data_IF_602226686850
#
_entry.id   IF_602226686850
#
_cell.length_a   1.000
_cell.length_b   1.000
_cell.length_c   1.000
_cell.angle_alpha   90.00
_cell.angle_beta   90.00
_cell.angle_gamma   90.00
#
_symmetry.space_group_name_H-M   'P 1'
#
loop_
_entity.id
_entity.type
_entity.pdbx_description
1 polymer ?
#
# COMPACT_ATOMS: atom_id res chain seq x y z
N UNK A 1 -4.69 12.96 0.41
CA UNK A 1 -5.84 14.12 0.49
C UNK A 1 -6.49 13.90 -0.57
N UNK A 2 -5.89 14.30 -2.24
CA UNK A 2 -6.75 14.81 -2.73
C UNK A 2 -7.66 13.71 -2.89
N UNK A 3 -7.80 12.39 -2.80
CA UNK A 3 -8.40 11.04 -2.94
C UNK A 3 -9.73 11.35 -1.84
N UNK A 4 -9.08 11.57 -0.53
CA UNK A 4 -10.73 11.58 0.79
C UNK A 4 -11.24 12.25 0.46
N UNK A 5 -12.24 11.99 0.32
CA UNK A 5 -13.18 13.05 0.83
C UNK A 5 -14.02 13.82 1.97
N UNK A 6 -13.16 13.27 2.90
CA UNK A 6 -13.31 14.27 4.16
C UNK A 6 -12.67 15.42 4.41
N UNK A 7 -11.52 14.76 3.36
CA UNK A 7 -10.41 16.45 3.65
C UNK A 7 -10.20 17.29 2.45
N UNK A 8 -10.73 16.39 1.24
CA UNK A 8 -10.59 17.09 0.00
C UNK A 8 -11.79 18.74 0.28
N UNK A 9 -11.74 19.19 0.36
CA UNK A 9 -12.55 20.25 0.55
C UNK A 9 -13.06 21.28 -0.86
N UNK A 10 -11.72 21.07 -1.95
CA UNK A 10 -11.85 21.93 -3.04
C UNK A 10 -13.08 21.89 -3.96
N UNK A 11 -13.24 22.94 -4.49
CA UNK A 11 -14.30 23.43 -5.20
C UNK A 11 -14.01 23.44 -6.59
N UNK A 12 -12.80 23.43 -7.25
CA UNK A 12 -12.49 22.78 -8.85
C UNK A 12 -12.21 22.23 -8.94
N UNK A 13 -11.40 21.81 -10.40
CA UNK A 13 -10.99 20.61 -11.10
C UNK A 13 -10.76 19.33 -10.63
N UNK A 14 -10.44 19.52 -9.10
CA UNK A 14 -9.64 18.53 -8.19
C UNK A 14 -10.46 18.29 -7.06
N UNK A 15 -11.60 18.33 -7.14
CA UNK A 15 -12.60 18.44 -5.87
C UNK A 15 -13.93 18.13 -6.27
N UNK A 16 -14.77 17.82 -5.27
CA UNK A 16 -15.94 17.46 -5.67
C UNK A 16 -16.16 16.11 -5.89
N UNK A 17 -16.49 14.84 -6.47
CA UNK A 17 -16.78 13.93 -7.04
C UNK A 17 -15.74 12.99 -7.07
N UNK A 18 -15.87 11.86 -7.61
CA UNK A 18 -15.03 10.52 -7.88
C UNK A 18 -13.87 11.31 -8.90
N UNK A 19 -14.22 12.11 -9.95
CA UNK A 19 -13.93 12.02 -11.08
C UNK A 19 -12.27 13.21 -10.80
N UNK A 20 -12.98 14.06 -10.18
CA UNK A 20 -12.37 15.49 -9.45
C UNK A 20 -11.21 15.14 -8.50
N UNK A 21 -11.68 14.27 -7.20
CA UNK A 21 -11.01 13.80 -5.91
C UNK A 21 -9.61 12.86 -6.54
N UNK A 22 -9.89 12.16 -7.93
CA UNK A 22 -9.16 11.34 -8.40
C UNK A 22 -8.00 11.31 -9.47
N UNK A 23 -8.64 12.86 -10.14
CA UNK A 23 -7.81 13.80 -11.21
C UNK A 23 -5.97 14.24 -11.40
N UNK A 24 -6.31 14.30 -9.47
CA UNK A 24 -4.56 14.99 -9.22
C UNK A 24 -3.56 13.77 -9.41
N UNK A 25 -3.94 12.02 -8.67
CA UNK A 25 -3.64 11.30 -8.87
C UNK A 25 -2.77 10.68 -10.25
N UNK A 26 -3.79 10.81 -11.03
CA UNK A 26 -4.07 10.17 -12.42
C UNK A 26 -2.78 11.36 -13.45
N UNK A 27 -2.90 12.70 -13.27
CA UNK A 27 -1.83 13.42 -13.61
C UNK A 27 -0.82 13.45 -13.62
N UNK A 28 -0.42 13.58 -12.24
CA UNK A 28 0.64 12.79 -11.33
C UNK A 28 1.59 11.68 -12.20
N UNK A 29 0.39 10.34 -12.35
CA UNK A 29 1.12 9.52 -12.61
C UNK A 29 1.39 8.92 -14.14
N UNK A 30 0.26 9.82 -14.98
CA UNK A 30 1.02 10.01 -16.43
C UNK A 30 2.30 11.12 -16.36
N UNK A 31 2.21 11.85 -15.81
CA UNK A 31 3.49 12.78 -15.77
C UNK A 31 4.74 12.32 -15.84
N UNK A 32 4.85 11.43 -15.01
CA UNK A 32 5.73 9.99 -14.53
C UNK A 32 6.24 9.09 -15.15
N UNK A 33 5.04 8.71 -15.83
CA UNK A 33 5.24 7.60 -16.82
C UNK A 33 6.01 8.62 -17.88
N UNK A 34 5.57 9.60 -18.39
CA UNK A 34 5.88 10.44 -19.72
C UNK A 34 7.87 10.40 -19.30
N UNK A 35 7.84 10.59 -18.05
CA UNK A 35 8.98 11.20 -17.75
C UNK A 35 10.25 10.07 -17.89
N UNK A 36 9.57 8.84 -17.39
CA UNK A 36 10.89 7.47 -16.75
C UNK A 36 10.19 6.17 -17.43
N UNK A 37 8.81 6.13 -18.03
CA UNK A 37 8.64 5.13 -18.73
C UNK A 37 7.65 4.13 -17.59
N UNK A 38 6.60 3.66 -18.10
CA UNK A 38 5.53 2.91 -17.47
C UNK A 38 6.09 1.74 -16.44
N UNK A 39 6.73 0.92 -17.32
CA UNK A 39 7.78 -0.01 -17.07
C UNK A 39 9.09 0.18 -15.63
N UNK A 40 8.68 1.29 -15.21
CA UNK A 40 9.35 2.25 -14.06
C UNK A 40 8.98 2.55 -13.20
N UNK A 41 7.28 2.72 -12.93
CA UNK A 41 6.67 3.45 -12.55
C UNK A 41 5.22 2.29 -12.08
N UNK A 42 5.13 2.39 -10.44
CA UNK A 42 4.25 1.70 -9.63
C UNK A 42 3.63 3.03 -8.57
N UNK A 43 2.37 2.98 -8.03
CA UNK A 43 1.76 3.55 -7.20
C UNK A 43 1.26 2.49 -5.64
N UNK A 44 1.14 3.50 -4.93
CA UNK A 44 0.94 3.23 -3.58
C UNK A 44 -0.24 3.62 -2.73
N UNK A 45 -1.76 2.81 -2.48
CA UNK A 45 -2.46 3.50 -2.50
C UNK A 45 -3.39 3.05 -0.83
N UNK A 46 -3.99 3.62 -0.02
CA UNK A 46 -4.30 2.92 1.01
C UNK A 46 -6.07 3.40 1.34
N UNK A 47 -6.69 2.99 0.84
CA UNK A 47 -7.89 3.51 0.68
C UNK A 47 -8.75 3.55 1.94
N UNK A 48 -8.50 2.96 3.23
CA UNK A 48 -9.04 3.02 4.77
C UNK A 48 -8.18 3.77 5.47
N UNK A 49 -7.05 4.51 5.02
CA UNK A 49 -6.29 5.26 5.63
C UNK A 49 -6.87 6.22 6.73
N UNK A 50 -6.75 6.28 7.84
CA UNK A 50 -7.31 7.08 8.43
C UNK A 50 -6.06 7.93 9.69
N UNK A 51 -4.93 8.34 8.77
CA UNK A 51 -3.99 9.08 9.00
C UNK A 51 -4.28 10.69 9.00
N UNK A 52 -4.40 11.67 9.51
CA UNK A 52 -4.11 13.40 8.91
C UNK A 52 -5.71 13.32 8.79
N UNK A 53 -6.78 13.24 9.43
CA UNK A 53 -7.92 13.66 9.76
C UNK A 53 -8.39 12.97 7.73
N UNK A 54 -7.94 12.09 7.03
CA UNK A 54 -8.34 10.87 6.46
C UNK A 54 -9.46 9.78 7.27
N UNK A 55 -9.96 8.94 6.18
CA UNK A 55 -10.59 7.83 7.04
C UNK A 55 -11.98 7.36 5.77
N UNK A 56 -12.87 6.96 6.36
CA UNK A 56 -13.79 5.55 5.77
C UNK A 56 -14.23 7.14 5.07
N UNK A 57 -15.11 7.41 3.86
CA UNK A 57 -16.76 7.67 3.17
C UNK A 57 -17.00 6.90 2.20
N UNK A 58 -18.33 7.18 1.69
CA UNK A 58 -19.31 6.90 1.57
C UNK A 58 -19.12 6.19 -0.10
N UNK A 59 -17.86 6.91 -0.88
CA UNK A 59 -17.81 6.47 -2.37
C UNK A 59 -16.15 5.77 -2.08
N UNK A 60 -15.42 5.45 -1.07
CA UNK A 60 -14.23 5.02 -1.26
C UNK A 60 -13.83 3.75 -2.04
N UNK A 61 -15.02 2.58 -1.75
CA UNK A 61 -14.38 1.66 -3.08
C UNK A 61 -15.34 1.64 -4.72
N UNK A 62 -15.85 2.77 -4.78
CA UNK A 62 -16.36 2.75 -6.22
C UNK A 62 -14.82 4.15 -7.04
N UNK A 63 -14.46 5.10 -5.81
CA UNK A 63 -13.86 6.01 -6.45
C UNK A 63 -12.15 5.59 -6.64
N UNK A 64 -11.86 4.16 -5.73
CA UNK A 64 -10.66 3.33 -5.70
C UNK A 64 -10.92 2.51 -6.79
N UNK A 65 -11.82 2.21 -7.24
CA UNK A 65 -11.92 1.11 -8.34
C UNK A 65 -11.91 2.00 -9.97
N UNK A 66 -12.74 3.10 -9.74
CA UNK A 66 -12.18 3.79 -10.93
C UNK A 66 -10.91 4.30 -11.33
N UNK A 67 -10.32 4.91 -9.97
CA UNK A 67 -8.77 5.30 -10.38
C UNK A 67 -8.27 4.12 -10.53
N UNK A 68 -8.23 2.54 -9.94
CA UNK A 68 -7.00 1.95 -10.52
C UNK A 68 -7.31 0.99 -12.08
N UNK A 69 -8.77 1.43 -12.48
CA UNK A 69 -8.79 1.21 -13.75
C UNK A 69 -8.03 2.25 -14.84
N UNK A 70 -8.29 3.39 -14.27
CA UNK A 70 -7.60 4.46 -15.43
C UNK A 70 -5.95 4.10 -14.93
N UNK A 71 -5.64 3.95 -13.88
CA UNK A 71 -4.22 3.52 -13.67
C UNK A 71 -3.72 2.21 -14.56
N UNK A 72 -4.37 1.35 -14.45
CA UNK A 72 -4.37 -0.12 -15.05
C UNK A 72 -4.33 0.73 -16.68
N UNK A 73 -4.76 1.34 -16.90
CA UNK A 73 -4.34 2.05 -18.46
C UNK A 73 -3.86 2.66 -19.00
N UNK A 74 -2.64 3.19 -17.93
CA UNK A 74 -1.44 3.77 -18.08
C UNK A 74 -0.40 2.68 -17.88
N UNK A 75 -0.65 1.24 -17.94
CA UNK A 75 0.38 0.17 -17.47
C UNK A 75 1.56 0.25 -16.78
N UNK A 76 1.08 1.06 -15.57
CA UNK A 76 2.19 0.82 -14.41
C UNK A 76 2.51 -0.71 -14.01
N UNK A 77 3.13 -0.88 -13.46
CA UNK A 77 4.55 -1.94 -13.25
C UNK A 77 3.31 -2.70 -12.16
N UNK A 78 3.17 -1.89 -10.91
CA UNK A 78 2.69 -2.86 -9.66
C UNK A 78 1.23 -1.33 -9.45
N UNK A 79 0.39 -2.18 -8.70
CA UNK A 79 -0.45 -1.50 -7.59
C UNK A 79 0.15 -1.94 -6.41
N UNK A 80 0.48 -1.39 -5.42
CA UNK A 80 0.37 -1.41 -4.01
C UNK A 80 -0.66 -0.87 -2.96
N UNK A 81 -1.59 -1.99 -2.73
CA UNK A 81 -2.27 -1.74 -1.59
C UNK A 81 -2.82 -1.78 -0.53
N UNK A 82 -2.50 -0.92 0.55
CA UNK A 82 -1.80 -1.16 1.93
C UNK A 82 -3.09 -1.15 3.12
N UNK A 83 -3.08 -2.14 3.68
CA UNK A 83 -4.39 -2.38 4.68
C UNK A 83 -3.43 -1.80 5.95
N UNK A 84 -4.06 -0.57 6.44
CA UNK A 84 -3.77 -0.47 7.97
C UNK A 84 -4.51 -0.42 8.94
N UNK A 85 -5.40 -1.69 9.20
CA UNK A 85 -6.11 -2.21 10.49
C UNK A 85 -4.58 -2.77 11.48
N UNK A 86 -3.90 -3.13 10.99
CA UNK A 86 -2.98 -3.36 12.00
C UNK A 86 -2.39 -2.00 12.52
N UNK A 87 -2.83 -0.99 12.83
CA UNK A 87 -2.71 0.37 13.12
C UNK A 87 -3.97 1.20 13.69
N UNK A 88 -4.98 0.16 13.76
CA UNK A 88 -5.96 0.93 14.37
C UNK A 88 -7.08 1.58 13.17
N UNK A 89 -6.80 1.46 12.05
CA UNK A 89 -8.38 1.78 10.69
C UNK A 89 -8.66 0.77 10.24
N UNK A 90 -10.08 1.26 9.71
CA UNK A 90 -10.62 0.08 9.23
C UNK A 90 -10.00 -0.76 8.26
N UNK A 91 -10.00 -1.91 8.63
CA UNK A 91 -9.65 -3.31 7.03
C UNK A 91 -10.02 -3.28 6.00
N UNK A 92 -9.55 -3.31 5.62
CA UNK A 92 -9.92 -3.16 3.87
C UNK A 92 -10.58 -4.71 3.40
N UNK A 93 -11.56 -4.69 2.67
CA UNK A 93 -12.82 -6.14 2.88
C UNK A 93 -11.55 -6.71 1.58
N UNK A 94 -11.77 -7.93 1.73
CA UNK A 94 -11.25 -8.45 1.11
C UNK A 94 -12.50 -8.83 -0.85
N UNK A 95 -12.97 -8.98 -0.34
CA UNK A 95 -14.21 -8.88 -1.71
C UNK A 95 -13.50 -7.40 -2.35
N UNK A 96 -13.69 -6.32 -1.79
CA UNK A 96 -13.05 -5.24 -2.24
C UNK A 96 -11.91 -4.83 -2.79
N UNK A 97 -10.74 -5.74 -2.02
CA UNK A 97 -8.88 -6.23 -2.67
C UNK A 97 -9.16 -6.36 -3.58
N UNK A 98 -10.71 -7.95 -4.06
CA UNK A 98 -10.28 -9.01 -4.93
C UNK A 98 -10.96 -7.92 -6.01
N UNK A 99 -11.87 -6.42 -5.77
CA UNK A 99 -12.27 -6.05 -7.10
C UNK A 99 -11.37 -5.34 -7.98
N UNK A 100 -10.09 -4.65 -7.04
CA UNK A 100 -9.03 -3.76 -7.10
C UNK A 100 -8.20 -4.38 -8.01
N UNK A 101 -7.79 -5.87 -7.61
CA UNK A 101 -7.06 -6.64 -8.27
C UNK A 101 -7.75 -7.12 -9.30
N UNK A 102 -8.75 -7.03 -9.85
CA UNK A 102 -9.35 -7.62 -10.78
C UNK A 102 -9.32 -6.17 -12.13
N UNK A 103 -9.32 -4.86 -11.62
CA UNK A 103 -9.52 -3.88 -12.14
C UNK A 103 -7.93 -3.32 -12.76
N UNK A 104 -6.96 -4.38 -12.08
CA UNK A 104 -5.37 -3.69 -12.69
C UNK A 104 -4.80 -4.62 -13.09
N UNK A 105 -4.25 -4.40 -14.29
CA UNK A 105 -3.42 -5.53 -15.33
C UNK A 105 -1.90 -6.27 -14.53
N UNK A 106 -1.22 -5.32 -13.93
CA UNK A 106 -0.21 -5.06 -13.41
C UNK A 106 0.30 -5.86 -12.19
N UNK A 107 1.77 -6.37 -11.39
CA UNK A 107 1.55 -6.74 -10.39
C UNK A 107 1.14 -6.10 -9.56
N UNK A 108 0.33 -6.96 -8.58
CA UNK A 108 -0.68 -6.20 -7.17
C UNK A 108 0.04 -6.94 -6.01
N UNK A 109 0.46 -5.95 -5.39
CA UNK A 109 1.29 -6.02 -3.82
C UNK A 109 0.00 -6.07 -2.76
N UNK A 110 0.14 -6.42 -2.17
CA UNK A 110 -0.97 -6.34 -0.43
C UNK A 110 0.38 -6.21 0.11
N UNK A 111 -0.10 -4.92 1.47
CA UNK A 111 0.76 -4.46 2.20
C UNK A 111 -0.43 -4.65 3.71
N UNK A 112 0.13 -4.92 4.60
CA UNK A 112 -0.70 -4.35 6.28
C UNK A 112 -0.79 -6.02 7.13
N UNK A 113 -0.09 -6.33 7.75
CA UNK A 113 -0.28 -7.15 8.93
C UNK A 113 0.08 -8.15 9.05
N UNK A 114 0.91 -8.88 7.78
CA UNK A 114 0.86 -10.25 7.68
C UNK A 114 2.01 -10.36 8.10
N UNK A 115 1.97 -12.14 8.63
CA UNK A 115 2.92 -12.82 8.97
C UNK A 115 3.41 -13.74 8.03
N UNK A 116 4.23 -14.91 8.13
CA UNK A 116 4.45 -15.84 7.12
C UNK A 116 3.32 -16.19 6.65
N UNK A 117 2.57 -16.88 7.39
CA UNK A 117 0.97 -17.93 7.15
C UNK A 117 0.21 -17.10 6.36
N UNK A 118 -0.05 -16.04 6.75
CA UNK A 118 -1.14 -15.26 6.36
C UNK A 118 -0.60 -14.46 4.83
N UNK A 119 0.66 -13.92 4.53
CA UNK A 119 0.76 -14.35 3.67
C UNK A 119 1.15 -15.44 2.30
N UNK A 120 1.49 -16.39 2.62
CA UNK A 120 1.94 -17.44 1.69
C UNK A 120 0.10 -17.74 1.47
N UNK A 121 -0.84 -17.94 2.96
CA UNK A 121 -1.80 -17.61 2.34
C UNK A 121 -2.52 -17.10 1.01
N UNK A 122 -2.22 -15.68 1.52
CA UNK A 122 -2.86 -14.45 0.30
C UNK A 122 -2.31 -15.14 -1.49
N UNK A 123 -1.16 -15.34 -1.44
CA UNK A 123 -0.30 -15.64 -2.51
C UNK A 123 -0.97 -16.76 -2.72
N UNK A 124 -0.94 -17.82 -2.30
CA UNK A 124 -2.04 -19.25 -2.32
C UNK A 124 -3.49 -19.23 -3.34
N UNK A 125 -3.93 -18.48 -2.46
CA UNK A 125 -5.09 -17.89 -2.80
C UNK A 125 -5.89 -17.12 -4.38
N UNK A 126 -4.51 -16.34 -4.99
CA UNK A 126 -4.32 -15.67 -5.84
C UNK A 126 -4.72 -14.24 -5.50
N UNK A 127 -4.71 -13.78 -4.13
CA UNK A 127 -5.12 -12.63 -3.97
C UNK A 127 -4.46 -11.53 -4.28
N UNK A 128 -3.08 -11.82 -3.89
CA UNK A 128 -1.78 -11.15 -4.37
C UNK A 128 -1.09 -11.73 -5.70
N UNK A 129 -0.09 -10.83 -5.89
CA UNK A 129 1.00 -11.74 -6.98
C UNK A 129 2.07 -11.49 -5.51
N UNK A 130 2.42 -10.46 -4.95
CA UNK A 130 3.18 -10.00 -3.77
C UNK A 130 2.56 -9.56 -2.62
N UNK A 131 3.45 -10.24 -1.50
CA UNK A 131 3.55 -9.40 -0.01
C UNK A 131 4.52 -8.31 0.29
N UNK A 132 4.42 -7.12 0.80
CA UNK A 132 4.89 -6.26 1.42
C UNK A 132 4.98 -6.10 2.91
N UNK A 133 6.27 -6.25 3.17
CA UNK A 133 6.63 -6.36 4.87
C UNK A 133 6.94 -4.92 5.23
N UNK A 134 6.54 -4.07 5.95
CA UNK A 134 7.41 -3.21 6.31
C UNK A 134 8.42 -3.47 7.93
N UNK A 135 7.36 -3.09 9.04
CA UNK A 135 7.68 -3.33 10.22
C UNK A 135 8.33 -4.54 10.44
N UNK A 136 8.36 -5.93 9.98
CA UNK A 136 9.15 -7.16 10.45
C UNK A 136 10.34 -6.74 9.86
N UNK A 137 10.56 -6.08 8.23
CA UNK A 137 11.77 -5.92 7.55
C UNK A 137 12.70 -4.63 8.09
N UNK A 138 11.76 -3.66 8.55
CA UNK A 138 13.02 -2.53 9.47
C UNK A 138 13.36 -3.73 10.79
N UNK A 139 12.89 -4.48 11.20
CA UNK A 139 13.62 -5.06 12.74
C UNK A 139 14.06 -6.35 12.44
N UNK A 140 14.26 -6.98 10.88
CA UNK A 140 14.95 -7.78 10.58
C UNK A 140 15.25 -7.73 9.49
N UNK A 141 16.94 -7.26 9.37
CA UNK A 141 17.99 -7.04 7.82
C UNK A 141 17.62 -8.70 7.13
N UNK A 142 17.69 -9.64 7.98
CA UNK A 142 17.85 -11.27 7.18
C UNK A 142 16.34 -11.44 7.00
N UNK A 143 14.96 -10.46 7.12
CA UNK A 143 13.55 -11.23 7.53
C UNK A 143 13.34 -12.26 6.25
N UNK A 144 13.85 -12.43 5.12
CA UNK A 144 13.49 -13.63 3.70
C UNK A 144 14.11 -14.67 4.46
N UNK A 145 15.14 -14.53 5.16
CA UNK A 145 15.50 -16.04 5.70
C UNK A 145 15.18 -16.85 6.85
N UNK A 146 14.81 -15.74 7.81
CA UNK A 146 13.69 -16.03 8.92
C UNK A 146 12.47 -16.18 8.62
N UNK A 147 11.93 -15.86 7.83
CA UNK A 147 10.77 -16.22 7.50
C UNK A 147 10.80 -17.66 6.04
N UNK A 148 11.85 -17.92 6.06
CA UNK A 148 12.11 -19.05 5.14
C UNK A 148 12.07 -19.97 6.43
N UNK A 149 13.07 -20.13 6.82
CA UNK A 149 13.70 -20.85 7.89
C UNK A 149 12.61 -20.88 9.55
N UNK A 150 11.52 -20.48 9.09
CA UNK A 150 10.81 -20.35 10.41
C UNK A 150 11.51 -19.83 11.84
N UNK A 151 12.31 -18.62 11.87
CA UNK A 151 13.00 -18.81 12.99
C UNK A 151 12.51 -17.13 13.46
N UNK A 152 12.85 -17.00 15.00
CA UNK A 152 11.90 -15.78 15.76
C UNK A 152 12.58 -14.87 14.93
N UNK A 153 11.82 -13.66 15.06
CA UNK A 153 11.45 -12.36 14.23
C UNK A 153 12.51 -11.45 15.91
N UNK A 154 13.10 -10.22 15.54
CA UNK A 154 13.75 -9.19 16.18
C UNK A 154 12.14 -8.35 16.57
N UNK A 155 11.78 -7.99 17.61
CA UNK A 155 10.70 -7.10 17.87
C UNK A 155 11.44 -5.75 17.50
N UNK A 156 10.35 -4.79 16.90
CA UNK A 156 10.46 -3.78 16.39
C UNK A 156 10.36 -3.02 17.05
N UNK A 157 11.06 -2.08 17.54
CA UNK A 157 11.19 -0.83 18.69
C UNK A 157 10.40 0.26 17.86
N UNK A 158 9.22 0.47 18.48
CA UNK A 158 8.57 2.31 17.48
C UNK A 158 9.11 3.13 18.45
N UNK A 159 9.99 3.53 19.15
CA UNK A 159 10.46 4.34 20.11
C UNK A 159 10.88 5.13 18.45
N UNK A 160 11.83 4.00 17.57
CA UNK A 160 13.33 4.72 17.05
C UNK A 160 12.64 4.65 15.44
N UNK A 161 11.30 4.96 15.25
CA UNK A 161 10.74 4.46 13.66
C UNK A 161 10.72 6.05 12.76
N UNK A 162 11.25 6.96 13.89
CA UNK A 162 11.24 8.15 13.24
C UNK A 162 12.07 9.05 13.69
N UNK A 163 13.33 8.31 14.94
CA UNK A 163 14.25 9.22 14.98
C UNK A 163 15.31 9.39 13.29
N UNK A 164 15.87 10.52 13.78
CA UNK A 164 16.89 10.64 12.99
C UNK A 164 18.46 9.93 13.10
N UNK A 165 18.77 9.31 14.08
CA UNK A 165 19.85 8.53 14.29
C UNK A 165 20.18 7.10 13.31
N UNK A 166 21.55 6.38 13.76
CA UNK A 166 21.67 5.04 13.21
C UNK A 166 20.18 3.82 13.76
N UNK A 167 20.19 4.58 15.28
CA UNK A 167 19.70 3.52 16.40
C UNK A 167 18.25 3.12 15.45
N UNK A 168 17.76 1.64 15.73
CA UNK A 168 16.46 1.51 15.29
C UNK A 168 16.10 1.28 13.68
N UNK A 169 17.55 1.88 13.22
CA UNK A 169 17.85 1.51 11.25
C UNK A 169 19.01 0.61 11.00
N UNK A 170 19.77 0.49 11.19
CA UNK A 170 21.01 -0.80 10.97
C UNK A 170 21.58 -1.04 12.22
N UNK A 171 21.10 -1.22 13.42
CA UNK A 171 21.66 -2.12 14.67
C UNK A 171 21.07 -3.03 14.85
N UNK A 172 19.85 -3.22 14.24
CA UNK A 172 18.53 -4.74 14.50
C UNK A 172 20.13 -5.90 14.49
N UNK A 173 20.26 -6.91 15.42
CA UNK A 173 21.00 -8.22 14.76
C UNK A 173 20.05 -9.10 13.93
N UNK A 174 21.03 -9.83 13.10
CA UNK A 174 21.02 -10.69 12.08
C UNK A 174 20.79 -12.08 12.63
N UNK A 175 20.32 -13.05 12.34
CA UNK A 175 20.80 -14.72 12.97
C UNK A 175 21.90 -15.02 12.80
N UNK A 176 22.37 -15.04 14.04
CA UNK A 176 24.11 -15.83 13.85
C UNK A 176 23.85 -17.11 13.08
N UNK A 177 25.19 -16.89 12.22
CA UNK A 177 26.04 -17.72 11.25
C UNK A 177 26.75 -19.02 11.62
#
# INVERSE_FOLDING_TARGET
QFLNANVNTRRDGYGGGIAGRNRFALEVARAVVVAVGADRVGIRLSPYGAFNHTGDFPDVEPQYVALVQELSALRLVFLHVLDHSAMGAPAVPLAFRTRLRRAFDGIFVAAGGFDRASAEKELAEGHADMVAFGRPFLANPDLIERLRTGAALNAPDFATFYTPDEKGYIDYPTLAT
#
